data_IF_814142700125
#
_entry.id   IF_814142700125
#
_cell.length_a   1.000
_cell.length_b   1.000
_cell.length_c   1.000
_cell.angle_alpha   90.00
_cell.angle_beta   90.00
_cell.angle_gamma   90.00
#
_symmetry.space_group_name_H-M   'P 1'
#
loop_
_entity.id
_entity.type
_entity.pdbx_description
1 polymer ?
#
# COMPACT_ATOMS: atom_id res chain seq x y z
N UNK A 1 -14.11 35.44 24.49
CA UNK A 1 -12.62 35.23 24.52
C UNK A 1 -11.55 35.96 24.44
N UNK A 2 -11.11 37.29 24.48
CA UNK A 2 -9.51 37.76 23.94
C UNK A 2 -8.24 37.62 24.58
N UNK A 3 -7.51 36.42 24.07
CA UNK A 3 -6.52 36.34 24.46
C UNK A 3 -5.58 37.50 24.00
N UNK A 4 -5.46 38.16 25.16
CA UNK A 4 -4.22 39.31 24.89
C UNK A 4 -2.68 38.78 25.22
N UNK A 5 -1.96 38.45 24.29
CA UNK A 5 -0.26 38.48 24.62
C UNK A 5 0.51 39.59 23.73
N UNK A 6 1.07 40.01 24.47
CA UNK A 6 1.98 41.23 23.46
C UNK A 6 2.80 40.98 22.74
N UNK A 7 3.22 39.71 22.08
CA UNK A 7 4.16 39.75 21.05
C UNK A 7 3.39 38.93 19.97
N UNK A 8 3.23 39.05 18.67
CA UNK A 8 2.83 38.02 17.77
C UNK A 8 1.44 38.26 16.83
N UNK A 9 1.47 38.60 15.91
CA UNK A 9 0.34 39.54 14.93
C UNK A 9 0.04 38.17 14.29
N UNK A 10 -0.09 36.89 14.70
CA UNK A 10 -1.37 36.00 14.43
C UNK A 10 -2.34 36.01 14.36
N UNK A 11 -3.10 36.24 13.57
CA UNK A 11 -4.73 35.67 14.43
C UNK A 11 -4.75 34.13 14.97
N UNK A 12 -5.64 33.94 16.15
CA UNK A 12 -5.49 32.65 17.06
C UNK A 12 -6.02 31.50 15.83
N UNK A 13 -6.78 31.56 14.98
CA UNK A 13 -7.31 30.98 14.05
C UNK A 13 -5.98 30.23 12.79
N UNK A 14 -5.07 31.06 12.30
CA UNK A 14 -3.84 30.96 11.44
C UNK A 14 -2.76 30.01 12.46
N UNK A 15 -2.36 29.71 13.59
CA UNK A 15 -2.08 29.17 14.41
C UNK A 15 -2.26 27.59 14.04
N UNK A 16 -3.76 27.77 14.56
CA UNK A 16 -4.48 25.99 14.36
C UNK A 16 -4.34 24.95 13.11
N UNK A 17 -4.39 26.56 11.84
CA UNK A 17 -4.17 25.96 10.55
C UNK A 17 -3.01 25.94 10.16
N UNK A 18 -2.13 26.15 10.43
CA UNK A 18 -0.57 26.12 10.55
C UNK A 18 -0.40 24.52 11.53
N UNK A 19 -0.65 24.34 12.22
CA UNK A 19 -0.43 23.05 13.10
C UNK A 19 -1.27 21.38 12.37
N UNK A 20 -2.33 21.88 11.93
CA UNK A 20 -2.75 21.02 11.21
C UNK A 20 -2.30 20.99 10.20
N UNK A 21 -1.80 21.59 8.99
CA UNK A 21 -1.05 21.52 7.84
C UNK A 21 0.22 20.73 8.60
N UNK A 22 0.80 21.21 9.39
CA UNK A 22 2.21 20.32 9.28
C UNK A 22 1.94 18.79 10.14
N UNK A 23 1.47 18.33 10.78
CA UNK A 23 0.73 17.24 10.98
C UNK A 23 0.22 16.38 9.91
N UNK A 24 -0.73 16.84 9.27
CA UNK A 24 -0.91 16.15 8.39
C UNK A 24 -0.14 16.18 7.42
N UNK A 25 1.26 17.11 6.90
CA UNK A 25 2.47 16.79 5.89
C UNK A 25 3.33 15.91 6.88
N UNK A 26 3.46 15.63 8.64
CA UNK A 26 4.26 14.99 9.19
C UNK A 26 3.96 13.26 8.59
N UNK A 27 2.72 13.14 8.91
CA UNK A 27 1.95 11.88 8.93
C UNK A 27 1.80 11.46 7.25
N UNK A 28 1.51 11.86 6.43
CA UNK A 28 2.02 11.93 4.83
C UNK A 28 3.66 11.39 5.09
N UNK A 29 4.58 12.05 5.38
CA UNK A 29 5.97 12.11 4.75
C UNK A 29 6.46 10.90 5.65
N UNK A 30 5.84 10.39 6.87
CA UNK A 30 6.14 9.13 7.50
C UNK A 30 5.04 7.56 6.76
N UNK A 31 3.85 8.34 5.91
CA UNK A 31 3.30 6.98 5.50
C UNK A 31 4.17 6.66 3.93
N UNK A 32 4.71 7.42 3.56
CA UNK A 32 5.78 7.54 2.18
C UNK A 32 6.93 6.58 3.15
N UNK A 33 7.61 7.32 3.89
CA UNK A 33 8.85 6.61 4.16
C UNK A 33 8.60 5.14 4.90
N UNK A 34 7.31 4.70 5.81
CA UNK A 34 6.51 3.75 5.61
C UNK A 34 7.14 2.60 4.62
N UNK A 35 6.02 3.09 3.68
CA UNK A 35 5.91 2.84 2.05
C UNK A 35 7.28 2.28 1.83
N UNK A 36 8.12 3.20 1.19
CA UNK A 36 9.55 3.26 0.60
C UNK A 36 10.27 2.22 1.26
N UNK A 37 10.94 2.07 2.93
CA UNK A 37 11.29 1.22 3.05
C UNK A 37 11.06 -0.25 3.48
N UNK A 38 9.82 -0.34 3.02
CA UNK A 38 9.18 -1.63 3.43
C UNK A 38 9.22 -2.45 2.08
N UNK A 39 8.96 -1.64 0.55
CA UNK A 39 8.82 -1.76 -0.32
C UNK A 39 10.18 -2.78 -0.72
N UNK A 40 11.59 -2.67 -0.13
CA UNK A 40 12.63 -3.72 -0.51
C UNK A 40 12.38 -4.95 0.23
N UNK A 41 11.10 -4.99 1.47
CA UNK A 41 10.75 -6.42 1.42
C UNK A 41 9.65 -7.26 1.46
N UNK A 42 8.90 -6.19 0.96
CA UNK A 42 7.88 -6.37 0.31
C UNK A 42 7.89 -7.27 -1.13
N UNK A 43 8.85 -6.55 -1.97
CA UNK A 43 9.06 -6.93 -3.28
C UNK A 43 10.26 -8.15 -3.49
N UNK A 44 11.45 -8.61 -2.19
CA UNK A 44 11.70 -9.46 -2.13
C UNK A 44 11.41 -10.94 -2.31
N UNK A 45 11.73 -11.41 -3.04
CA UNK A 45 11.72 -13.63 -3.40
C UNK A 45 11.38 -13.79 -1.73
N UNK A 46 10.16 -14.50 -1.86
CA UNK A 46 9.96 -15.20 -1.01
C UNK A 46 10.98 -16.91 -1.19
N UNK A 47 11.43 -17.33 -0.08
CA UNK A 47 12.61 -18.58 -0.24
C UNK A 47 11.08 -19.70 -0.07
N UNK A 48 10.35 -19.86 -1.05
CA UNK A 48 9.18 -20.92 -1.22
C UNK A 48 9.60 -22.13 -1.57
N UNK A 49 9.52 -23.34 -0.78
CA UNK A 49 10.46 -24.72 -1.34
C UNK A 49 9.51 -25.06 -2.64
N UNK A 50 8.91 -24.42 -3.51
CA UNK A 50 8.27 -24.80 -4.81
C UNK A 50 9.31 -24.35 -6.06
N UNK A 51 10.59 -23.80 -5.82
CA UNK A 51 11.44 -23.29 -6.28
C UNK A 51 11.13 -21.99 -7.44
N UNK A 52 9.96 -21.78 -7.40
CA UNK A 52 9.53 -20.23 -8.17
C UNK A 52 10.09 -19.31 -7.36
N UNK A 53 10.51 -18.34 -7.28
CA UNK A 53 10.20 -17.14 -6.56
C UNK A 53 9.94 -16.25 -6.91
N UNK A 54 8.42 -16.41 -6.37
CA UNK A 54 7.42 -15.36 -6.08
C UNK A 54 8.08 -13.89 -5.40
N UNK A 55 7.45 -12.66 -5.59
CA UNK A 55 7.32 -11.88 -4.66
C UNK A 55 6.61 -11.90 -3.13
N UNK A 56 6.70 -12.04 -2.39
CA UNK A 56 5.83 -12.12 -0.77
C UNK A 56 4.85 -10.96 -0.62
N UNK A 57 4.31 -10.46 -1.59
CA UNK A 57 3.03 -10.19 -1.76
C UNK A 57 2.06 -10.85 -2.76
N UNK A 58 3.03 -11.44 -3.60
CA UNK A 58 2.18 -12.29 -4.34
C UNK A 58 2.49 -13.96 -4.19
N UNK A 59 2.99 -14.32 -2.67
CA UNK A 59 3.10 -15.68 -1.72
C UNK A 59 1.84 -15.82 -1.06
N UNK A 60 1.30 -17.06 -1.57
CA UNK A 60 -0.12 -17.39 -0.84
C UNK A 60 -0.64 -18.69 -1.03
N UNK A 61 -0.80 -19.54 -0.14
CA UNK A 61 -1.08 -20.75 0.04
C UNK A 61 -2.60 -20.92 0.37
N UNK A 62 -3.14 -21.81 -0.48
CA UNK A 62 -4.64 -21.85 -0.58
C UNK A 62 -5.39 -22.61 0.99
N UNK A 63 -3.96 -23.31 1.62
CA UNK A 63 -4.20 -23.78 2.98
C UNK A 63 -4.62 -22.80 3.83
N UNK A 64 -3.71 -21.58 3.66
CA UNK A 64 -3.86 -20.34 4.79
C UNK A 64 -4.85 -19.49 4.49
N UNK A 65 -5.50 -19.47 3.44
CA UNK A 65 -6.86 -18.73 2.96
C UNK A 65 -7.69 -18.17 4.03
N UNK A 66 -8.30 -16.83 4.25
CA UNK A 66 -9.14 -16.31 5.24
C UNK A 66 -8.69 -16.94 6.95
N UNK A 67 -7.44 -16.47 7.04
CA UNK A 67 -7.20 -16.89 8.40
C UNK A 67 -7.17 -15.10 8.97
N UNK A 68 -7.41 -15.28 10.39
CA UNK A 68 -7.74 -13.95 11.42
C UNK A 68 -6.67 -13.64 11.59
N UNK A 69 -6.40 -11.88 11.55
CA UNK A 69 -5.16 -11.32 12.44
C UNK A 69 -5.09 -12.14 13.37
N UNK A 70 -3.66 -11.88 13.93
CA UNK A 70 -2.57 -12.88 15.22
C UNK A 70 -3.55 -12.49 16.46
N UNK A 71 -4.33 -11.25 16.55
CA UNK A 71 -4.95 -10.81 17.87
C UNK A 71 -6.34 -11.25 17.64
N UNK A 72 -7.33 -11.81 17.04
CA UNK A 72 -8.13 -12.12 16.96
C UNK A 72 -8.11 -14.05 17.10
N UNK A 73 -8.94 -14.34 17.84
CA UNK A 73 -8.90 -15.72 18.23
C UNK A 73 -9.47 -17.20 17.36
N UNK A 74 -8.85 -17.55 16.45
CA UNK A 74 -9.21 -18.50 14.90
C UNK A 74 -10.68 -19.04 15.76
N UNK A 75 -11.21 -19.47 14.40
CA UNK A 75 -12.26 -19.95 14.58
C UNK A 75 -11.71 -21.77 14.92
N UNK A 76 -12.25 -22.74 14.79
CA UNK A 76 -11.85 -24.34 15.16
C UNK A 76 -11.54 -24.66 13.89
N UNK A 77 -12.04 -24.46 12.56
CA UNK A 77 -11.30 -24.39 11.29
C UNK A 77 -10.30 -24.03 10.67
N UNK A 78 -9.96 -22.40 11.45
CA UNK A 78 -9.21 -21.69 11.14
C UNK A 78 -7.55 -22.28 12.24
N UNK A 79 -7.93 -22.46 13.40
CA UNK A 79 -7.02 -23.41 14.21
C UNK A 79 -6.69 -24.69 13.20
N UNK A 80 -7.22 -25.90 12.89
CA UNK A 80 -6.97 -26.57 12.13
C UNK A 80 -6.29 -25.85 10.96
N UNK A 81 -6.49 -24.91 10.67
CA UNK A 81 -5.72 -25.07 9.25
C UNK A 81 -4.43 -24.28 9.59
N UNK A 82 -4.20 -23.33 10.63
CA UNK A 82 -3.05 -22.78 11.34
C UNK A 82 -2.39 -24.11 11.81
N UNK A 83 -2.40 -25.12 12.16
CA UNK A 83 -2.15 -26.19 12.53
C UNK A 83 -0.99 -27.21 11.73
N UNK A 84 -1.88 -26.95 10.55
CA UNK A 84 -1.27 -27.76 9.21
C UNK A 84 -0.44 -26.63 8.28
N UNK A 85 -0.09 -25.55 8.82
CA UNK A 85 0.75 -24.66 8.00
C UNK A 85 1.86 -24.56 9.37
N UNK A 86 2.09 -25.61 10.42
CA UNK A 86 3.61 -25.72 11.18
C UNK A 86 4.41 -26.49 10.25
N UNK A 87 6.01 -25.89 10.14
CA UNK A 87 6.48 -26.42 9.52
C UNK A 87 6.69 -27.61 10.27
N UNK A 88 6.88 -29.12 9.22
CA UNK A 88 7.48 -30.25 9.91
C UNK A 88 8.25 -30.57 11.11
N UNK A 89 9.40 -29.85 10.56
CA UNK A 89 10.24 -29.60 11.53
C UNK A 89 10.35 -28.99 13.02
N UNK A 90 9.42 -27.84 13.07
CA UNK A 90 8.76 -27.86 14.07
C UNK A 90 7.94 -28.51 15.28
N UNK A 91 7.06 -29.08 14.23
CA UNK A 91 6.80 -30.42 14.66
C UNK A 91 7.15 -31.36 15.18
N UNK A 92 8.61 -32.17 14.96
CA UNK A 92 9.46 -32.81 15.10
C UNK A 92 10.38 -32.44 16.65
N UNK A 93 10.40 -31.37 16.64
CA UNK A 93 10.80 -30.53 17.52
C UNK A 93 9.96 -30.52 19.10
N UNK A 94 8.84 -29.97 18.78
CA UNK A 94 8.02 -30.06 19.79
C UNK A 94 7.72 -31.80 20.00
N UNK A 95 7.80 -32.74 19.19
CA UNK A 95 7.51 -34.23 19.40
C UNK A 95 8.73 -34.36 20.98
N UNK A 96 10.28 -34.44 19.88
CA UNK A 96 11.27 -34.68 20.78
C UNK A 96 11.00 -33.87 22.50
N UNK A 97 10.72 -32.41 22.22
CA UNK A 97 10.69 -31.89 23.68
C UNK A 97 9.51 -32.35 24.88
N UNK A 98 8.34 -32.52 24.16
CA UNK A 98 7.30 -33.60 24.92
C UNK A 98 7.78 -35.10 25.07
N UNK A 99 8.06 -35.74 24.64
CA UNK A 99 8.54 -37.17 24.58
C UNK A 99 7.40 -37.63 23.98
N UNK A 100 6.84 -37.58 22.78
CA UNK A 100 4.96 -38.09 22.29
C UNK A 100 5.58 -37.97 20.74
N UNK A 101 5.17 -39.29 20.73
CA UNK A 101 5.35 -39.69 18.91
C UNK A 101 4.84 -38.56 17.93
N UNK A 102 5.41 -38.14 16.71
CA UNK A 102 5.10 -37.11 15.83
C UNK A 102 4.02 -37.39 15.31
N UNK A 103 3.37 -38.17 15.60
CA UNK A 103 1.53 -38.06 14.92
C UNK A 103 0.26 -37.77 15.74
N UNK A 104 0.87 -37.97 17.48
CA UNK A 104 0.52 -37.77 18.26
C UNK A 104 0.14 -36.34 18.67
N UNK A 105 1.19 -35.40 18.15
CA UNK A 105 1.47 -34.29 18.28
C UNK A 105 0.26 -33.19 18.44
N UNK A 106 -0.42 -33.61 16.88
CA UNK A 106 -1.89 -32.93 17.19
C UNK A 106 -2.79 -33.41 17.46
N UNK A 107 -2.95 -34.35 18.39
CA UNK A 107 -3.88 -34.87 19.08
C UNK A 107 -3.51 -34.80 20.98
N UNK A 108 -2.58 -34.99 21.08
CA UNK A 108 -2.10 -34.29 22.53
C UNK A 108 -2.43 -32.99 22.75
N UNK A 109 -3.11 -32.56 23.32
CA UNK A 109 -3.37 -31.15 24.09
C UNK A 109 -2.29 -30.31 24.56
N UNK A 110 -1.38 -30.59 24.89
CA UNK A 110 0.02 -29.97 24.98
C UNK A 110 0.94 -29.96 23.88
N UNK A 111 0.97 -30.79 22.78
CA UNK A 111 1.31 -31.16 21.65
C UNK A 111 0.50 -29.78 20.91
N UNK A 112 -0.57 -29.50 20.51
CA UNK A 112 -1.53 -28.25 20.07
C UNK A 112 -1.49 -26.94 21.19
N UNK A 113 -1.30 -26.96 21.83
CA UNK A 113 -0.92 -25.70 22.86
C UNK A 113 0.51 -25.22 22.47
N UNK A 114 0.93 -25.75 22.07
CA UNK A 114 3.18 -25.79 21.85
C UNK A 114 3.19 -25.36 20.41
N UNK A 115 2.21 -25.92 19.56
CA UNK A 115 2.56 -25.80 17.81
C UNK A 115 1.52 -24.18 17.73
N UNK A 116 0.98 -23.72 18.73
CA UNK A 116 0.18 -22.55 18.93
C UNK A 116 1.32 -21.38 18.97
N UNK A 117 2.51 -21.56 19.52
CA UNK A 117 3.31 -21.10 19.66
C UNK A 117 3.93 -20.36 18.45
N UNK A 118 3.95 -21.44 17.25
CA UNK A 118 4.76 -21.54 15.96
C UNK A 118 3.90 -21.30 14.70
N UNK A 119 2.73 -20.66 15.35
CA UNK A 119 1.71 -20.35 14.15
C UNK A 119 2.19 -19.09 13.79
N UNK A 120 2.12 -19.19 11.75
CA UNK A 120 2.38 -18.13 11.45
C UNK A 120 1.48 -16.56 11.87
N UNK A 121 2.01 -15.56 12.22
CA UNK A 121 1.65 -14.25 12.77
C UNK A 121 1.16 -13.07 11.31
N UNK A 122 0.19 -13.10 11.21
CA UNK A 122 -0.59 -12.15 10.16
C UNK A 122 -1.06 -10.94 10.90
N UNK A 123 -0.54 -9.65 10.71
CA UNK A 123 -0.87 -8.64 11.02
C UNK A 123 -2.46 -8.02 11.22
N UNK A 124 -2.53 -8.64 9.26
CA UNK A 124 -4.08 -8.20 9.10
C UNK A 124 -5.04 -9.72 8.59
N UNK A 125 -4.23 -10.46 8.81
CA UNK A 125 -4.94 -12.20 8.37
C UNK A 125 -4.53 -12.38 6.90
N UNK A 126 -5.21 -13.01 6.55
CA UNK A 126 -5.18 -13.53 4.66
C UNK A 126 -5.90 -12.92 3.85
N UNK A 127 -5.65 -13.15 2.87
CA UNK A 127 -7.15 -13.13 1.37
C UNK A 127 -7.71 -14.77 1.35
N UNK A 128 -8.05 -14.63 0.92
CA UNK A 128 -9.28 -16.01 -0.16
C UNK A 128 -7.72 -16.98 -0.90
N UNK A 129 -7.09 -15.93 -0.86
CA UNK A 129 -5.98 -17.18 -2.14
C UNK A 129 -4.20 -17.07 -1.22
N UNK A 130 -4.99 -16.80 0.41
CA UNK A 130 -3.59 -16.90 1.57
C UNK A 130 -2.42 -16.19 1.92
N UNK A 131 -2.88 -14.66 1.04
CA UNK A 131 -1.62 -13.72 1.06
C UNK A 131 -1.78 -13.16 1.99
N UNK A 132 -0.78 -12.74 2.87
CA UNK A 132 -0.82 -11.75 3.77
C UNK A 132 -1.49 -10.40 3.22
N UNK A 133 -2.72 -10.04 4.26
CA UNK A 133 -3.16 -8.66 3.81
C UNK A 133 -2.09 -7.35 4.03
N UNK A 134 -1.20 -7.78 5.39
CA UNK A 134 -0.66 -6.73 5.39
C UNK A 134 0.35 -6.21 4.73
N UNK A 135 1.17 -7.18 4.08
CA UNK A 135 2.27 -7.29 2.77
C UNK A 135 1.43 -6.39 1.32
N UNK A 136 0.50 -7.05 1.04
CA UNK A 136 -0.05 -6.28 -0.05
C UNK A 136 -1.03 -4.67 0.49
N UNK A 137 -0.84 -4.11 1.68
CA UNK A 137 -1.37 -3.16 1.57
C UNK A 137 -0.02 -2.18 1.18
N UNK A 138 0.73 -2.65 2.09
CA UNK A 138 1.91 -2.11 1.83
C UNK A 138 2.68 -1.60 0.68
N UNK A 139 2.29 -2.84 -0.13
CA UNK A 139 2.55 -2.47 -1.49
C UNK A 139 1.88 -1.63 -1.93
N UNK A 140 0.47 -1.88 -2.37
CA UNK A 140 -0.49 -1.25 -3.16
C UNK A 140 -0.39 0.20 -2.18
N UNK A 141 -0.27 0.56 -0.96
CA UNK A 141 0.12 1.80 -0.79
C UNK A 141 1.04 2.79 -1.06
N UNK A 142 2.47 1.53 -1.57
CA UNK A 142 3.79 2.43 -2.15
C UNK A 142 3.40 2.61 -3.61
N UNK A 143 2.66 1.69 -4.28
CA UNK A 143 2.35 1.61 -5.77
C UNK A 143 1.28 3.44 -5.90
N UNK A 144 0.34 3.46 -4.82
CA UNK A 144 -0.85 4.29 -5.12
C UNK A 144 -0.23 5.60 -4.82
N UNK A 145 0.90 5.81 -3.57
CA UNK A 145 1.90 7.35 -3.44
C UNK A 145 3.15 7.85 -4.45
N UNK A 146 3.52 6.32 -5.38
CA UNK A 146 4.09 6.55 -5.82
C UNK A 146 3.60 7.23 -7.54
N UNK A 147 2.11 6.69 -7.82
CA UNK A 147 1.43 7.33 -9.03
C UNK A 147 1.09 8.83 -8.87
N UNK A 148 0.47 8.72 -6.95
CA UNK A 148 0.14 9.93 -6.87
C UNK A 148 1.19 11.06 -6.78
N UNK A 149 1.96 11.07 -6.73
CA UNK A 149 3.46 12.15 -6.12
C UNK A 149 3.71 12.04 -7.50
N UNK A 150 4.19 11.44 -8.52
CA UNK A 150 4.50 11.16 -9.92
C UNK A 150 3.59 12.49 -10.14
N UNK A 151 2.25 12.11 -10.54
CA UNK A 151 1.19 13.20 -11.12
C UNK A 151 1.02 14.32 -10.23
N UNK A 152 1.06 14.58 -8.90
CA UNK A 152 1.69 16.01 -8.60
C UNK A 152 2.65 16.68 -9.28
N UNK A 153 3.92 15.91 -8.93
CA UNK A 153 5.29 16.57 -9.80
C UNK A 153 4.91 17.17 -11.19
N UNK A 154 4.17 16.17 -12.11
CA UNK A 154 4.20 16.47 -13.09
C UNK A 154 2.96 17.61 -13.43
N UNK A 155 2.02 17.63 -12.83
CA UNK A 155 1.26 18.87 -12.32
C UNK A 155 1.87 20.22 -12.14
N UNK A 156 2.69 19.97 -11.14
CA UNK A 156 3.02 21.54 -10.60
C UNK A 156 4.13 21.65 -11.56
N UNK A 157 4.83 20.62 -12.73
CA UNK A 157 5.76 21.22 -13.37
C UNK A 157 5.33 21.56 -14.73
N UNK A 158 3.82 21.18 -15.41
CA UNK A 158 3.28 21.87 -16.47
C UNK A 158 2.76 23.23 -15.78
N UNK A 159 2.10 23.31 -14.78
CA UNK A 159 1.66 24.32 -14.40
C UNK A 159 2.31 25.37 -14.21
N UNK A 160 3.21 24.78 -13.43
CA UNK A 160 4.25 26.70 -12.99
C UNK A 160 5.33 27.27 -14.57
N UNK A 161 5.61 26.13 -15.57
CA UNK A 161 6.05 26.43 -16.78
C UNK A 161 5.27 27.01 -17.72
N UNK A 162 3.63 26.62 -17.52
CA UNK A 162 2.85 27.44 -18.39
C UNK A 162 2.34 28.75 -17.61
N UNK A 163 2.05 28.80 -16.16
CA UNK A 163 1.66 29.88 -16.00
C UNK A 163 2.99 31.41 -16.16
N UNK A 164 3.95 30.50 -15.99
CA UNK A 164 5.40 31.56 -15.44
C UNK A 164 5.53 32.04 -17.04
N UNK A 165 5.09 30.90 -18.36
CA UNK A 165 5.06 31.96 -19.64
C UNK A 165 3.84 32.66 -19.89
N UNK A 166 3.16 32.47 -19.21
CA UNK A 166 1.37 33.10 -19.19
C UNK A 166 2.03 34.76 -18.72
N UNK A 167 2.67 34.73 -17.66
CA UNK A 167 2.64 35.77 -16.75
C UNK A 167 4.09 36.74 -17.43
N UNK A 168 4.99 35.81 -18.31
CA UNK A 168 5.85 36.49 -18.73
C UNK A 168 5.75 37.36 -19.52
N UNK A 169 4.65 36.49 -21.17
CA UNK A 169 4.57 37.32 -22.43
C UNK A 169 3.09 38.33 -22.09
N UNK A 170 2.72 37.77 -21.15
CA UNK A 170 1.32 38.96 -20.81
C UNK A 170 0.37 39.09 -22.23
N UNK A 171 -0.22 40.20 -22.40
CA UNK A 171 -1.16 40.40 -23.48
C UNK A 171 -1.63 39.29 -23.73
N UNK A 172 -1.88 39.83 -25.44
CA UNK A 172 -2.61 38.65 -25.97
C UNK A 172 -2.23 37.01 -25.83
N UNK A 173 -1.34 36.64 -25.41
CA UNK A 173 -0.44 35.76 -25.24
C UNK A 173 -1.16 34.79 -23.92
N UNK A 174 -1.24 35.63 -22.88
CA UNK A 174 -1.96 35.46 -21.62
C UNK A 174 -3.38 35.04 -22.05
N UNK A 175 -3.97 36.04 -22.66
CA UNK A 175 -5.65 35.86 -23.27
C UNK A 175 -5.57 34.27 -24.25
N UNK A 176 -4.92 34.26 -24.81
CA UNK A 176 -5.13 32.76 -25.43
C UNK A 176 -4.69 31.67 -25.34
N UNK A 177 -3.29 31.89 -23.87
CA UNK A 177 -3.09 30.30 -22.60
C UNK A 177 -4.17 30.15 -21.98
N UNK A 178 -5.22 31.74 -21.12
CA UNK A 178 -5.98 31.20 -20.68
C UNK A 178 -7.54 30.79 -21.10
N UNK A 179 -7.49 30.87 -22.45
CA UNK A 179 -8.12 30.86 -23.24
C UNK A 179 -8.44 28.87 -23.30
N UNK A 180 -7.56 28.58 -23.40
CA UNK A 180 -7.14 26.84 -23.70
C UNK A 180 -7.62 26.38 -22.43
N UNK A 181 -6.87 26.52 -21.36
CA UNK A 181 -7.59 26.44 -20.20
C UNK A 181 -9.20 26.03 -19.66
N UNK A 182 -10.09 27.52 -19.98
CA UNK A 182 -10.90 27.43 -20.37
C UNK A 182 -12.05 26.26 -20.83
N UNK A 183 -10.98 26.45 -22.22
CA UNK A 183 -11.71 25.38 -22.86
C UNK A 183 -11.72 23.63 -22.16
N UNK A 184 -10.26 23.10 -21.67
CA UNK A 184 -10.16 22.29 -21.13
C UNK A 184 -11.12 22.18 -19.62
N UNK A 185 -11.01 23.60 -19.11
CA UNK A 185 -11.93 23.42 -18.46
C UNK A 185 -13.54 22.97 -18.00
N UNK A 186 -14.03 23.46 -19.81
CA UNK A 186 -15.24 23.35 -20.36
C UNK A 186 -15.46 22.04 -20.05
N UNK A 187 -14.52 21.13 -20.96
CA UNK A 187 -15.02 19.57 -21.21
C UNK A 187 -15.24 18.67 -19.78
N UNK A 188 -16.27 17.48 -20.03
CA UNK A 188 -16.57 17.03 -19.33
C UNK A 188 -14.84 16.13 -18.44
N UNK A 189 -14.60 15.84 -17.10
CA UNK A 189 -13.54 15.51 -16.48
C UNK A 189 -13.20 13.73 -17.38
N UNK A 190 -14.17 13.17 -17.14
CA UNK A 190 -14.59 11.89 -17.55
C UNK A 190 -14.64 11.58 -18.95
N UNK A 191 -15.04 12.03 -19.31
CA UNK A 191 -14.64 12.23 -21.35
C UNK A 191 -13.51 12.52 -21.86
N UNK A 192 -12.55 13.43 -21.07
CA UNK A 192 -11.19 13.82 -21.19
C UNK A 192 -10.46 12.48 -20.69
N UNK A 193 -10.53 11.48 -19.87
CA UNK A 193 -10.21 10.60 -19.52
C UNK A 193 -10.22 9.44 -19.96
N UNK A 194 -11.39 9.20 -20.67
CA UNK A 194 -11.93 8.14 -21.48
C UNK A 194 -11.16 8.55 -22.68
N UNK A 195 -11.03 9.06 -23.51
CA UNK A 195 -10.44 9.68 -24.83
C UNK A 195 -9.03 9.50 -24.81
N UNK A 196 -8.63 10.15 -23.62
CA UNK A 196 -6.99 10.23 -23.31
C UNK A 196 -6.24 8.54 -23.45
N UNK A 197 -7.67 7.72 -22.39
CA UNK A 197 -7.17 6.00 -22.65
C UNK A 197 -6.89 5.55 -23.69
N UNK A 198 -8.59 5.45 -24.22
CA UNK A 198 -8.20 5.27 -25.82
C UNK A 198 -7.48 4.90 -26.80
N UNK A 199 -6.63 6.78 -26.84
CA UNK A 199 -5.73 7.30 -27.48
C UNK A 199 -4.29 6.53 -26.91
N UNK A 200 -4.16 6.60 -25.80
CA UNK A 200 -2.82 5.90 -25.15
C UNK A 200 -3.09 4.18 -25.49
N UNK A 201 -4.52 3.75 -25.33
CA UNK A 201 -4.03 2.24 -25.75
C UNK A 201 -3.97 1.67 -27.56
N UNK A 202 -4.32 2.70 -27.93
CA UNK A 202 -4.14 2.65 -29.47
C UNK A 202 -3.01 3.09 -30.13
N UNK A 203 -2.30 3.80 -29.57
CA UNK A 203 -0.48 4.31 -29.78
C UNK A 203 0.74 3.05 -28.95
N UNK A 204 -0.05 2.48 -28.01
CA UNK A 204 0.53 1.27 -27.13
C UNK A 204 1.02 0.48 -28.48
N UNK A 205 -0.56 0.06 -28.76
CA UNK A 205 -0.71 -1.66 -29.59
C UNK A 205 -0.25 -0.37 -30.99
N UNK A 206 -0.03 0.53 -31.60
CA UNK A 206 0.42 0.70 -33.14
C UNK A 206 1.96 0.60 -32.38
N UNK A 207 2.63 0.55 -31.37
CA UNK A 207 3.77 0.54 -31.04
C UNK A 207 4.21 -1.10 -30.87
N UNK A 208 3.48 -1.54 -30.20
CA UNK A 208 3.82 -3.31 -30.15
C UNK A 208 3.41 -4.04 -31.06
N UNK A 209 2.69 -3.54 -32.26
CA UNK A 209 2.27 -4.26 -33.54
C UNK A 209 3.96 -3.70 -34.63
N UNK A 210 4.27 -2.94 -34.12
CA UNK A 210 5.93 -2.56 -35.07
C UNK A 210 6.93 -3.27 -34.77
N UNK A 211 7.20 -3.78 -33.42
CA UNK A 211 8.27 -4.12 -33.09
C UNK A 211 8.25 -5.96 -33.02
#
# INVERSE_FOLDING_TARGET
>A
MRCTHPIGFLPCGMRRGVLASRIAGAFLGMLVLVCTLTLRYTTSAANTGSGLAAPRYAEGSPSAGRLPPWWISPSEDQARRLDALVPPERVREIATRLAIDESAVREDPRGVAAMREHWPRYWLGTDALGRSLGVRMLVGGAVSLGVGLLAAAVAVAIGTLYGTVAAYAGGRVDAVLMRVVDVLYGLPTILMVVLLAVAADSLVDGWVNRT
#
